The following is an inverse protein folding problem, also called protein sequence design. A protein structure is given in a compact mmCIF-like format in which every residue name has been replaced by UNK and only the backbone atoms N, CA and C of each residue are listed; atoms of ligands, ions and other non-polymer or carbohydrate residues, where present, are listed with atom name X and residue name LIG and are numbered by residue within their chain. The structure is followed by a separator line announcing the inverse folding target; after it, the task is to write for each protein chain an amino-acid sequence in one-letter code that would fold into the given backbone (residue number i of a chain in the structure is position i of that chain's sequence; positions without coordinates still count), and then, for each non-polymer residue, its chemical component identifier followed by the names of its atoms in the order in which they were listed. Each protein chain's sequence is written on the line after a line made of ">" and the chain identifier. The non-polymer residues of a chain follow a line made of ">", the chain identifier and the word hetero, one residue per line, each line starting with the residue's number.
data_IF_068064200712
#
_entry.id   IF_068064200712
#
_cell.length_a   1.000
_cell.length_b   1.000
_cell.length_c   1.000
_cell.angle_alpha   90.00
_cell.angle_beta   90.00
_cell.angle_gamma   90.00
#
_symmetry.space_group_name_H-M   'P 1'
#
loop_
_entity.id
_entity.type
_entity.pdbx_description
1 polymer ?
#
# COMPACT_ATOMS: atom_id res chain seq x y z
N UNK A 1 -9.93 16.62 -2.90
CA UNK A 1 -8.72 17.03 -2.41
C UNK A 1 -7.77 15.62 -1.71
N UNK A 2 -6.59 15.70 -2.99
CA UNK A 2 -5.65 14.77 -2.79
C UNK A 2 -4.85 14.85 -1.18
N UNK A 3 -4.59 14.00 -0.53
CA UNK A 3 -3.88 13.77 0.56
C UNK A 3 -2.55 13.19 0.43
N UNK A 4 -1.61 13.47 1.17
CA UNK A 4 -0.24 12.88 1.28
C UNK A 4 0.02 12.00 2.74
N UNK A 5 0.52 10.94 1.78
CA UNK A 5 0.75 10.01 3.49
C UNK A 5 2.07 9.36 2.83
N UNK A 6 3.14 9.64 3.84
CA UNK A 6 3.83 9.64 4.27
C UNK A 6 4.29 7.75 4.53
N UNK A 7 4.82 7.01 4.39
CA UNK A 7 5.24 5.26 4.77
C UNK A 7 6.29 4.99 5.44
N UNK A 8 7.06 4.76 5.95
CA UNK A 8 8.12 4.64 6.76
C UNK A 8 8.28 2.78 7.04
N UNK A 9 8.98 2.30 6.34
CA UNK A 9 9.68 1.01 6.06
C UNK A 9 10.79 0.71 6.87
N UNK A 10 10.90 -0.04 7.98
CA UNK A 10 12.42 -0.08 8.68
C UNK A 10 13.00 -1.17 8.11
N UNK A 11 12.56 -1.79 7.66
CA UNK A 11 13.54 -2.78 6.52
C UNK A 11 12.69 -3.54 5.61
N UNK A 12 13.59 -3.44 4.41
CA UNK A 12 12.29 -4.01 3.23
C UNK A 12 11.99 -5.36 3.36
N UNK A 13 13.59 -5.71 4.18
CA UNK A 13 13.41 -7.61 4.06
C UNK A 13 11.72 -7.92 4.90
N UNK A 14 11.78 -7.24 5.94
CA UNK A 14 10.76 -7.79 6.83
C UNK A 14 9.19 -7.36 6.09
N UNK A 15 9.05 -5.88 5.43
CA UNK A 15 7.89 -5.75 4.54
C UNK A 15 7.58 -6.76 3.44
N UNK A 16 7.67 -7.55 4.22
CA UNK A 16 6.79 -8.39 2.94
C UNK A 16 5.61 -9.36 3.76
N UNK A 17 4.49 -8.85 2.83
CA UNK A 17 3.07 -9.96 2.96
C UNK A 17 3.29 -11.37 3.71
N UNK A 18 2.75 -11.81 4.38
CA UNK A 18 2.43 -13.12 4.70
C UNK A 18 2.01 -14.25 3.15
N UNK A 19 1.41 -13.74 2.32
CA UNK A 19 1.43 -14.46 1.28
C UNK A 19 2.54 -13.79 0.05
N UNK A 20 3.13 -14.49 -0.59
CA UNK A 20 4.01 -14.05 -1.70
C UNK A 20 3.22 -13.93 -3.14
N UNK A 21 2.08 -14.16 -3.27
CA UNK A 21 1.67 -13.86 -4.28
C UNK A 21 0.91 -12.23 -4.57
N UNK A 22 0.71 -11.98 -3.31
CA UNK A 22 0.18 -10.32 -2.82
C UNK A 22 1.38 -9.60 -2.33
N UNK A 23 2.43 -10.01 -1.64
CA UNK A 23 3.29 -9.29 -1.12
C UNK A 23 4.26 -8.82 -2.11
N UNK A 24 4.85 -7.44 -0.98
CA UNK A 24 5.92 -6.96 -2.36
C UNK A 24 7.20 -7.85 -3.14
N UNK A 25 7.40 -8.37 -3.94
CA UNK A 25 8.67 -8.84 -5.00
C UNK A 25 9.21 -7.82 -5.00
N UNK A 26 9.46 -6.08 -4.94
CA UNK A 26 10.57 -5.12 -5.24
C UNK A 26 11.50 -5.37 -4.08
N UNK A 27 12.61 -5.22 -3.89
CA UNK A 27 13.56 -4.95 -2.88
C UNK A 27 14.06 -3.62 -2.63
N UNK A 28 13.53 -2.54 -3.41
CA UNK A 28 14.60 -1.24 -3.84
C UNK A 28 13.54 -0.82 -3.45
N UNK A 29 13.49 0.85 -2.94
CA UNK A 29 12.57 1.89 -2.67
C UNK A 29 11.65 2.57 -3.80
N UNK A 30 12.09 2.33 -5.24
CA UNK A 30 11.46 2.60 -6.42
C UNK A 30 10.70 1.49 -6.68
N UNK A 31 10.92 0.56 -6.82
CA UNK A 31 9.83 -0.76 -6.87
C UNK A 31 9.21 -1.00 -5.97
N UNK A 32 9.08 -0.63 -4.97
CA UNK A 32 8.27 -1.00 -4.14
C UNK A 32 7.22 0.13 -3.92
N UNK A 33 7.61 1.79 -4.36
CA UNK A 33 6.81 2.37 -4.59
C UNK A 33 5.62 2.11 -6.35
N UNK A 34 6.74 1.88 -7.30
CA UNK A 34 5.98 1.23 -8.55
C UNK A 34 4.40 -0.08 -7.83
N UNK A 35 4.45 -1.26 -7.44
CA UNK A 35 3.93 -1.80 -7.02
C UNK A 35 2.86 -1.36 -6.11
N UNK A 36 3.10 -0.72 -5.07
CA UNK A 36 1.86 0.01 -4.51
C UNK A 36 1.30 1.17 -5.56
N UNK A 37 2.21 1.81 -6.13
CA UNK A 37 1.21 2.90 -7.28
C UNK A 37 0.10 1.88 -7.93
N UNK A 38 0.42 0.99 -8.69
CA UNK A 38 -0.46 -0.24 -9.62
C UNK A 38 -1.05 -0.42 -8.39
N UNK A 39 -0.76 -1.24 -6.98
CA UNK A 39 -2.14 -1.56 -5.90
C UNK A 39 -2.57 -0.55 -5.80
N UNK A 40 -2.72 0.75 -6.01
CA UNK A 40 -3.89 1.92 -5.86
C UNK A 40 -4.31 1.91 -6.88
N UNK A 41 -3.82 1.79 -7.98
CA UNK A 41 -4.40 2.35 -9.23
C UNK A 41 -5.55 1.00 -9.79
N UNK A 42 -4.96 -0.11 -9.17
CA UNK A 42 -5.72 -1.46 -9.41
C UNK A 42 -6.41 -2.05 -8.61
N UNK A 43 -7.79 -2.47 -8.48
CA UNK A 43 -8.42 -3.31 -8.05
C UNK A 43 -7.80 -5.32 -7.69
N UNK A 44 -7.10 -5.56 -8.62
CA UNK A 44 -6.84 -6.88 -8.45
C UNK A 44 -6.07 -7.16 -7.13
N UNK A 45 -5.06 -6.58 -6.45
CA UNK A 45 -5.03 -7.12 -5.41
C UNK A 45 -5.63 -7.32 -4.46
N UNK A 46 -7.48 -6.45 -4.20
CA UNK A 46 -8.17 -6.66 -3.33
C UNK A 46 -9.03 -7.99 -3.66
N UNK A 47 -9.27 -8.09 -5.62
CA UNK A 47 -10.03 -9.17 -5.91
C UNK A 47 -9.24 -10.47 -5.56
N UNK A 48 -8.34 -10.61 -5.53
CA UNK A 48 -7.36 -11.77 -5.15
C UNK A 48 -7.21 -12.23 -4.00
N UNK A 49 -7.20 -11.01 -2.82
CA UNK A 49 -7.46 -10.93 -1.72
C UNK A 49 -9.16 -11.26 -1.02
N UNK A 50 -9.64 -11.25 -1.69
CA UNK A 50 -11.44 -11.25 -1.49
C UNK A 50 -11.59 -12.91 -1.97
N UNK A 51 -11.28 -12.88 -3.01
CA UNK A 51 -11.19 -14.44 -4.17
C UNK A 51 -10.70 -15.89 -2.07
N UNK A 52 -9.96 -15.28 -1.85
CA UNK A 52 -9.21 -16.19 -0.98
C UNK A 52 -9.99 -16.14 0.38
N UNK A 53 -10.74 -14.96 0.70
CA UNK A 53 -11.78 -14.65 1.85
C UNK A 53 -13.33 -15.96 1.37
N UNK A 54 -13.54 -16.42 2.59
CA UNK A 54 -15.21 -17.34 2.30
C UNK A 54 -16.18 -16.20 2.22
N UNK A 55 -15.99 -14.88 3.27
CA UNK A 55 -17.37 -14.63 2.69
C UNK A 55 -17.19 -12.90 2.31
N UNK A 56 -17.21 -12.57 1.26
CA UNK A 56 -17.24 -10.93 0.97
C UNK A 56 -17.81 -10.08 1.14
N UNK A 57 -19.51 -10.75 1.78
CA UNK A 57 -20.39 -9.85 2.74
C UNK A 57 -19.38 -9.23 3.70
N UNK A 58 -19.05 -9.41 4.61
CA UNK A 58 -17.92 -8.96 5.58
C UNK A 58 -17.11 -7.66 5.22
N UNK A 59 -16.53 -8.18 3.66
CA UNK A 59 -15.56 -7.32 3.08
C UNK A 59 -16.32 -5.60 3.09
N UNK A 60 -15.53 -4.45 3.39
CA UNK A 60 -15.94 -3.04 3.24
C UNK A 60 -15.97 -2.61 1.75
N UNK A 61 -16.83 -2.15 0.88
CA UNK A 61 -16.79 -2.08 -0.34
C UNK A 61 -16.17 -1.02 -0.87
N UNK A 62 -15.65 -0.37 0.28
CA UNK A 62 -14.86 1.12 0.24
C UNK A 62 -13.18 0.34 0.20
N UNK A 63 -13.06 -0.08 1.03
CA UNK A 63 -11.53 -0.79 0.35
C UNK A 63 -11.60 -1.34 -0.61
N UNK A 64 -12.35 -1.66 -1.68
CA UNK A 64 -12.21 -1.65 -3.17
C UNK A 64 -12.70 -0.48 -4.24
N UNK A 65 -12.28 0.75 -3.20
CA UNK A 65 -11.61 2.08 -4.17
C UNK A 65 -10.27 2.06 -4.40
N UNK A 66 -10.55 2.53 -5.72
CA UNK A 66 -8.82 2.68 -6.47
C UNK A 66 -8.81 4.11 -6.64
N UNK A 67 -7.91 4.47 -6.97
CA UNK A 67 -7.26 5.96 -7.46
C UNK A 67 -6.19 5.73 -8.72
N UNK A 68 -6.85 6.05 -9.69
CA UNK A 68 -6.14 6.04 -10.95
C UNK A 68 -4.89 7.39 -11.20
N UNK A 69 -5.39 8.59 -10.24
CA UNK A 69 -4.08 9.48 -10.45
C UNK A 69 -3.12 9.38 -8.63
N UNK A 70 -3.60 8.32 -8.32
CA UNK A 70 -2.74 7.90 -7.46
C UNK A 70 -1.40 7.74 -7.69
N UNK A 71 -0.24 8.47 -6.98
CA UNK A 71 1.08 8.87 -7.33
C UNK A 71 1.87 8.16 -6.40
N UNK A 72 3.03 7.09 -6.10
CA UNK A 72 4.04 7.02 -5.45
C UNK A 72 5.08 6.94 -5.71
N UNK A 73 5.60 7.82 -4.78
CA UNK A 73 7.34 8.28 -4.38
C UNK A 73 7.99 7.12 -3.88
N UNK A 74 9.34 6.51 -4.04
CA UNK A 74 9.98 5.65 -3.33
C UNK A 74 11.52 6.53 -2.76
N UNK A 75 11.69 6.26 -1.60
CA UNK A 75 13.32 7.19 -1.32
C UNK A 75 13.47 6.34 -0.28
N UNK A 76 15.19 6.02 -0.73
CA UNK A 76 15.59 4.96 0.30
C UNK A 76 16.42 6.00 0.88
N UNK A 77 16.29 5.68 2.36
CA UNK A 77 16.84 6.26 3.35
C UNK A 77 17.79 5.95 4.51
N UNK A 78 19.28 5.38 4.15
CA UNK A 78 20.18 4.61 4.62
C UNK A 78 19.78 2.99 4.65
N UNK A 79 18.73 2.72 5.96
CA UNK A 79 18.67 1.47 6.11
C UNK A 79 17.04 1.45 6.22
N UNK A 80 16.17 2.47 5.82
CA UNK A 80 14.61 2.49 5.99
C UNK A 80 14.33 2.92 4.50
N UNK A 81 12.91 2.35 4.33
CA UNK A 81 12.47 2.72 2.62
C UNK A 81 11.56 4.23 3.15
N UNK A 82 11.32 5.02 2.69
CA UNK A 82 10.10 6.16 3.11
C UNK A 82 9.74 6.22 1.59
N UNK A 83 7.58 6.13 1.40
CA UNK A 83 7.18 6.04 0.57
C UNK A 83 6.15 6.90 1.03
N UNK A 84 6.53 7.88 -0.23
CA UNK A 84 5.20 8.48 -0.11
C UNK A 84 3.90 8.57 -1.75
N UNK A 85 3.42 8.65 -0.56
CA UNK A 85 1.83 8.33 -1.85
C UNK A 85 1.01 9.82 -1.42
N UNK A 86 0.82 9.96 -2.68
CA UNK A 86 -0.45 11.04 -2.97
C UNK A 86 -1.63 10.60 -3.90
N UNK A 87 -2.73 10.44 -2.83
CA UNK A 87 -4.11 9.90 -3.56
C UNK A 87 -4.79 10.73 -3.15
N UNK A 88 -6.12 10.30 -3.93
CA UNK A 88 -7.48 10.67 -2.75
C UNK A 88 -8.14 9.39 -2.17
N UNK A 89 -7.76 8.68 -2.23
CA UNK A 89 -8.03 7.36 -1.52
C UNK A 89 -7.75 7.91 0.57
N UNK A 90 -9.17 7.27 1.10
CA UNK A 90 -8.85 7.27 2.50
C UNK A 90 -7.95 6.44 2.96
N UNK A 91 -7.34 6.65 4.18
CA UNK A 91 -5.95 5.96 4.91
C UNK A 91 -6.62 4.66 4.78
N UNK A 92 -8.09 4.32 5.68
CA UNK A 92 -8.21 2.65 5.58
C UNK A 92 -7.81 1.79 4.24
N UNK A 93 -8.28 2.52 2.92
CA UNK A 93 -7.69 1.74 1.55
C UNK A 93 -6.25 1.72 1.68
N UNK A 94 -5.69 2.41 1.84
CA UNK A 94 -4.35 2.62 1.59
C UNK A 94 -3.35 1.67 2.60
N UNK A 95 -3.65 1.79 4.13
CA UNK A 95 -3.08 0.66 5.24
C UNK A 95 -3.95 -0.86 4.89
N UNK A 96 -5.17 -1.33 4.40
CA UNK A 96 -5.44 -2.25 4.39
C UNK A 96 -4.30 -2.60 3.13
N UNK A 97 -3.81 -2.24 1.97
CA UNK A 97 -2.77 -2.29 0.90
C UNK A 97 -1.75 -2.67 1.38
N UNK A 98 -1.31 -1.71 2.12
CA UNK A 98 -0.12 -2.19 3.02
C UNK A 98 -0.06 -3.19 3.97
N UNK A 99 -1.11 -3.50 4.71
CA UNK A 99 -1.03 -4.50 5.05
C UNK A 99 -0.82 -6.08 4.52
N UNK A 100 -1.56 -6.46 3.13
CA UNK A 100 -1.36 -6.98 2.20
C UNK A 100 -0.33 -7.24 2.10
N UNK A 101 0.69 -6.36 1.33
CA UNK A 101 1.84 -5.85 0.48
C UNK A 101 3.07 -5.97 1.52
N UNK A 102 3.32 -5.50 2.77
CA UNK A 102 4.61 -5.39 3.41
C UNK A 102 4.09 -5.80 5.12
N UNK A 103 3.13 -6.40 5.20
CA UNK A 103 2.70 -6.81 6.48
C UNK A 103 2.76 -5.98 7.62
N UNK A 104 2.51 -6.18 8.86
CA UNK A 104 2.21 -5.27 10.23
C UNK A 104 3.52 -4.32 10.10
N UNK A 105 4.46 -4.05 9.78
CA UNK A 105 5.43 -3.57 10.03
C UNK A 105 5.76 -2.57 9.43
N UNK A 106 5.14 -1.49 9.21
CA UNK A 106 5.41 -0.32 8.63
C UNK A 106 4.33 0.36 9.52
N UNK A 107 4.91 2.11 9.06
CA UNK A 107 4.45 3.03 10.01
C UNK A 107 4.06 4.41 8.92
N UNK A 108 2.69 4.70 8.93
CA UNK A 108 1.97 5.81 8.20
C UNK A 108 1.77 6.74 9.16
N UNK A 109 2.40 7.87 8.31
CA UNK A 109 2.09 8.97 8.68
C UNK A 109 1.21 9.82 7.83
N UNK A 110 0.24 10.37 8.00
CA UNK A 110 -0.66 11.21 7.22
C UNK A 110 -0.27 12.91 7.31
N UNK A 111 0.20 12.99 6.30
CA UNK A 111 0.27 14.62 5.77
C UNK A 111 -0.71 15.62 5.01
N UNK A 112 -1.60 16.15 5.84
CA UNK A 112 -2.68 16.81 4.64
C UNK A 112 -2.32 18.06 4.96
N UNK A 113 -1.83 18.45 3.14
CA UNK A 113 -1.26 19.68 2.76
C UNK A 113 -2.37 20.60 3.55
N UNK A 114 -2.58 21.90 3.95
CA UNK A 114 -3.15 22.83 4.14
C UNK A 114 -3.77 23.60 3.10
#
# INVERSE_FOLDING_TARGET
>A
MAVTYTIALPEPAQARGDDPALAFSAHGADGLAQQLEQALRSDQLFQAWCRQHEDPDDVDPLLAATDPQACVTGQQDDLRIVLNVTTSLPSAVLRHRLRLLAGPHWQLREVRQP
#
